data_IF_675725698013
#
_entry.id   IF_675725698013
#
_cell.length_a   1.000
_cell.length_b   1.000
_cell.length_c   1.000
_cell.angle_alpha   90.00
_cell.angle_beta   90.00
_cell.angle_gamma   90.00
#
_symmetry.space_group_name_H-M   'P 1'
#
loop_
_entity.id
_entity.type
_entity.pdbx_description
1 polymer ?
#
# COMPACT_ATOMS: atom_id res chain seq x y z
N UNK A 1 19.11 -7.93 -60.80
CA UNK A 1 18.82 -7.04 -59.87
C UNK A 1 17.47 -7.14 -59.34
N UNK A 2 16.90 -8.17 -59.01
CA UNK A 2 15.09 -8.28 -58.61
C UNK A 2 14.94 -7.25 -57.43
N UNK A 3 13.68 -6.83 -57.73
CA UNK A 3 13.34 -6.12 -56.23
C UNK A 3 11.48 -6.80 -56.49
N UNK A 4 11.35 -6.81 -55.78
CA UNK A 4 9.90 -7.63 -55.22
C UNK A 4 8.70 -6.99 -55.31
N UNK A 5 7.85 -6.65 -55.73
CA UNK A 5 6.20 -7.19 -55.64
C UNK A 5 5.90 -6.35 -54.32
N UNK A 6 4.99 -5.61 -54.51
CA UNK A 6 3.51 -5.08 -53.77
C UNK A 6 3.25 -6.15 -52.83
N UNK A 7 3.13 -5.37 -51.20
CA UNK A 7 2.47 -6.24 -50.65
C UNK A 7 1.66 -4.37 -49.73
N UNK A 8 0.75 -4.06 -50.41
CA UNK A 8 -0.31 -3.03 -50.33
C UNK A 8 -0.87 -3.26 -49.19
N UNK A 9 -0.88 -3.62 -47.19
CA UNK A 9 -1.96 -3.66 -46.65
C UNK A 9 -2.73 -2.46 -46.38
N UNK A 10 -3.54 -2.79 -47.04
CA UNK A 10 -4.97 -1.50 -46.45
C UNK A 10 -5.13 -1.79 -45.33
N UNK A 11 -5.00 -0.59 -44.90
CA UNK A 11 -5.17 -0.06 -43.07
C UNK A 11 -6.48 -0.44 -42.48
N UNK A 12 -6.27 -2.10 -41.77
CA UNK A 12 -7.77 -2.59 -41.05
C UNK A 12 -7.21 -1.69 -39.64
N UNK A 13 -7.05 -0.54 -39.15
CA UNK A 13 -7.62 0.28 -38.44
C UNK A 13 -8.84 -0.09 -37.83
N UNK A 14 -9.47 -1.05 -37.62
CA UNK A 14 -10.72 -1.66 -36.49
C UNK A 14 -10.33 -0.59 -35.28
N UNK A 15 -10.62 0.69 -35.07
CA UNK A 15 -10.38 1.36 -34.00
C UNK A 15 -11.77 0.91 -33.12
N UNK A 16 -11.50 -0.47 -32.27
CA UNK A 16 -12.42 -1.19 -31.19
C UNK A 16 -12.89 0.02 -30.34
N UNK A 17 -14.12 1.03 -30.80
CA UNK A 17 -14.73 2.10 -29.61
C UNK A 17 -13.81 1.57 -28.45
N UNK A 18 -13.47 1.95 -27.55
CA UNK A 18 -13.60 2.23 -25.86
C UNK A 18 -15.07 1.76 -25.66
N UNK A 19 -15.05 0.39 -25.30
CA UNK A 19 -16.31 -0.15 -25.15
C UNK A 19 -16.77 0.47 -23.78
N UNK A 20 -17.79 1.47 -23.94
CA UNK A 20 -17.95 2.14 -22.31
C UNK A 20 -18.89 1.04 -21.53
N UNK A 21 -17.66 0.56 -20.74
CA UNK A 21 -18.14 -0.19 -18.92
C UNK A 21 -19.11 0.71 -18.52
N UNK A 22 -20.37 -0.69 -18.42
CA UNK A 22 -20.96 -0.27 -17.55
C UNK A 22 -21.17 0.19 -16.46
N UNK A 23 -21.82 1.33 -16.44
CA UNK A 23 -21.59 2.01 -14.73
C UNK A 23 -22.00 1.48 -13.82
N UNK A 24 -21.74 1.28 -12.77
CA UNK A 24 -22.11 0.59 -11.22
C UNK A 24 -23.10 1.20 -10.46
N UNK A 25 -23.82 0.51 -10.52
CA UNK A 25 -25.16 1.08 -9.62
C UNK A 25 -24.51 2.33 -8.21
N UNK A 26 -25.38 3.30 -7.84
CA UNK A 26 -25.02 4.10 -6.94
C UNK A 26 -25.06 3.29 -5.89
N UNK A 27 -23.91 3.34 -4.46
CA UNK A 27 -24.06 2.81 -3.10
C UNK A 27 -25.35 3.37 -2.24
N UNK A 28 -25.70 2.57 -1.65
CA UNK A 28 -27.02 2.92 -0.74
C UNK A 28 -25.84 3.81 0.87
N UNK A 29 -26.33 4.58 1.41
CA UNK A 29 -25.81 5.27 2.45
C UNK A 29 -25.21 4.53 3.54
N UNK A 30 -25.58 3.64 3.27
CA UNK A 30 -25.58 2.07 4.53
C UNK A 30 -23.93 1.22 4.06
N UNK A 31 -23.57 1.75 2.83
CA UNK A 31 -22.38 0.87 1.97
C UNK A 31 -21.62 1.92 2.08
N UNK A 32 -21.52 2.83 2.07
CA UNK A 32 -20.47 3.83 2.41
C UNK A 32 -20.45 4.17 4.09
N UNK A 33 -19.35 4.20 4.73
CA UNK A 33 -18.69 3.92 5.94
C UNK A 33 -17.27 5.55 6.11
N UNK A 34 -17.25 6.17 7.14
CA UNK A 34 -16.38 7.17 6.79
C UNK A 34 -15.25 6.91 8.09
N UNK A 35 -14.22 7.12 7.92
CA UNK A 35 -13.13 7.20 8.73
C UNK A 35 -12.48 7.74 9.44
N UNK A 36 -13.66 9.15 9.48
CA UNK A 36 -12.96 10.36 9.47
C UNK A 36 -12.02 11.02 8.83
N UNK A 37 -11.26 10.39 7.70
CA UNK A 37 -10.41 11.39 6.93
C UNK A 37 -10.55 10.76 5.42
N UNK A 38 -11.34 9.39 4.86
CA UNK A 38 -11.93 9.04 3.94
C UNK A 38 -13.02 8.35 3.89
N UNK A 39 -13.82 8.05 2.69
CA UNK A 39 -15.12 7.20 2.62
C UNK A 39 -14.60 6.16 2.28
N UNK A 40 -14.97 5.09 2.63
CA UNK A 40 -14.91 3.67 2.03
C UNK A 40 -16.18 2.84 1.47
N UNK A 41 -16.16 1.38 0.64
CA UNK A 41 -17.15 0.69 0.65
C UNK A 41 -15.84 -0.70 1.47
N UNK A 42 -16.59 -0.50 2.46
CA UNK A 42 -16.56 -2.01 3.57
C UNK A 42 -17.02 -3.17 3.31
N UNK A 43 -16.54 -4.54 3.16
CA UNK A 43 -16.78 -5.24 3.61
C UNK A 43 -16.34 -6.24 4.82
N UNK A 44 -16.67 -6.82 5.85
CA UNK A 44 -16.28 -7.17 7.19
C UNK A 44 -16.75 -8.31 7.03
N UNK A 45 -16.17 -9.52 7.05
CA UNK A 45 -16.07 -10.98 7.10
C UNK A 45 -15.05 -11.78 8.16
N UNK A 46 -15.69 -12.92 8.55
CA UNK A 46 -15.59 -13.42 9.55
C UNK A 46 -15.14 -14.73 9.26
N UNK A 47 -15.69 -16.15 10.23
CA UNK A 47 -15.83 -17.26 10.12
C UNK A 47 -16.96 -17.99 9.33
N UNK A 48 -17.73 -17.36 9.49
CA UNK A 48 -18.99 -17.42 9.10
C UNK A 48 -19.50 -16.84 7.37
N UNK A 49 -18.39 -16.18 6.96
CA UNK A 49 -18.52 -15.66 5.69
C UNK A 49 -18.49 -16.71 4.35
N UNK A 50 -19.64 -16.85 3.47
CA UNK A 50 -19.66 -17.55 2.32
C UNK A 50 -19.10 -17.34 1.25
N UNK A 51 -18.66 -17.88 0.42
CA UNK A 51 -17.67 -17.71 -0.95
C UNK A 51 -19.15 -16.96 -1.88
N UNK A 52 -20.20 -17.03 -1.75
CA UNK A 52 -21.30 -16.89 -2.42
C UNK A 52 -21.41 -15.02 -2.12
N UNK A 53 -20.68 -14.41 -0.61
CA UNK A 53 -20.83 -13.50 -0.38
C UNK A 53 -19.90 -12.53 -0.98
N UNK A 54 -18.54 -12.75 -1.11
CA UNK A 54 -17.60 -12.35 -1.23
C UNK A 54 -17.48 -11.95 -3.12
N UNK A 55 -18.10 -12.89 -3.95
CA UNK A 55 -18.62 -12.88 -5.25
C UNK A 55 -19.86 -11.98 -5.85
N UNK A 56 -20.56 -11.42 -4.47
CA UNK A 56 -21.41 -10.85 -4.63
C UNK A 56 -20.94 -9.33 -3.94
N UNK A 57 -20.30 -9.30 -3.47
CA UNK A 57 -19.45 -8.32 -2.83
C UNK A 57 -18.50 -7.90 -4.23
N UNK A 58 -17.44 -8.42 -4.79
CA UNK A 58 -16.87 -8.31 -6.11
C UNK A 58 -17.24 -7.48 -6.99
N UNK A 59 -18.61 -9.19 -8.19
CA UNK A 59 -19.65 -8.05 -8.68
C UNK A 59 -20.11 -6.85 -8.25
N UNK A 60 -20.91 -6.07 -7.06
CA UNK A 60 -21.11 -5.28 -7.11
C UNK A 60 -20.00 -3.74 -6.94
N UNK A 61 -18.83 -4.21 -6.27
CA UNK A 61 -17.75 -3.06 -6.23
C UNK A 61 -17.01 -3.40 -6.86
N UNK A 62 -16.38 -3.35 -8.69
CA UNK A 62 -15.51 -3.50 -9.12
C UNK A 62 -14.66 -2.42 -8.96
N UNK A 63 -13.11 -2.34 -8.29
CA UNK A 63 -12.40 -1.50 -8.61
C UNK A 63 -12.23 -0.39 -9.55
N UNK A 64 -12.30 -1.36 -10.93
CA UNK A 64 -11.72 -0.52 -12.11
C UNK A 64 -12.85 0.05 -13.09
N UNK A 65 -14.33 0.13 -11.82
CA UNK A 65 -15.49 1.04 -12.45
C UNK A 65 -15.66 1.72 -11.51
N UNK A 66 -15.38 1.66 -10.10
CA UNK A 66 -16.26 2.58 -8.62
C UNK A 66 -15.37 3.80 -8.56
N UNK A 67 -16.57 4.59 -8.66
CA UNK A 67 -15.62 6.11 -8.10
C UNK A 67 -16.11 6.76 -7.04
N UNK A 68 -17.14 5.97 -6.02
CA UNK A 68 -17.89 6.56 -5.22
C UNK A 68 -17.50 6.86 -3.98
N UNK A 69 -16.37 6.23 -3.12
CA UNK A 69 -15.55 5.84 -2.26
C UNK A 69 -14.31 6.19 -2.88
N UNK A 70 -13.47 6.90 -1.95
CA UNK A 70 -12.02 6.94 -2.00
C UNK A 70 -11.01 5.54 -1.72
N UNK A 71 -12.08 5.03 -0.97
CA UNK A 71 -11.57 3.11 -0.88
C UNK A 71 -12.48 1.94 -1.39
N UNK A 72 -11.73 1.01 -1.95
CA UNK A 72 -12.83 -0.62 -1.52
C UNK A 72 -12.15 -1.14 -0.56
N UNK A 73 -12.68 -1.67 0.34
CA UNK A 73 -12.06 -1.99 1.59
C UNK A 73 -12.55 -3.92 1.94
N UNK A 74 -11.87 -4.97 2.14
CA UNK A 74 -12.22 -6.38 2.78
C UNK A 74 -11.55 -6.06 4.33
N UNK A 75 -12.16 -6.82 4.99
CA UNK A 75 -11.28 -6.75 6.76
C UNK A 75 -12.55 -8.57 7.14
N UNK A 76 -11.47 -9.17 7.53
CA UNK A 76 -11.31 -10.44 7.82
C UNK A 76 -11.38 -10.62 9.49
N UNK A 77 -12.13 -10.51 10.45
CA UNK A 77 -11.31 -10.22 11.89
C UNK A 77 -11.98 -12.20 12.12
N UNK A 78 -11.57 -12.03 13.60
CA UNK A 78 -11.06 -11.01 14.53
C UNK A 78 -9.36 -10.70 14.04
N UNK A 79 -8.86 -9.67 14.73
CA UNK A 79 -7.57 -9.61 13.99
C UNK A 79 -6.48 -9.63 15.57
N UNK A 80 -5.23 -10.16 15.65
CA UNK A 80 -4.84 -10.50 17.26
C UNK A 80 -4.59 -8.67 17.98
N UNK A 81 -4.74 -8.78 19.56
CA UNK A 81 -4.79 -7.41 20.11
C UNK A 81 -3.01 -7.63 20.32
N UNK A 82 -2.39 -6.15 19.72
CA UNK A 82 -1.23 -5.46 19.73
C UNK A 82 -0.93 -5.78 21.42
N UNK A 83 0.48 -6.36 21.43
CA UNK A 83 1.09 -6.00 22.56
C UNK A 83 1.20 -4.98 23.52
N UNK A 84 1.49 -3.68 22.53
CA UNK A 84 1.67 -2.26 23.00
C UNK A 84 0.02 -1.81 21.86
N UNK A 85 -0.48 -1.22 23.01
CA UNK A 85 -1.49 -0.12 22.29
C UNK A 85 -0.97 0.66 21.28
N UNK A 86 -1.70 0.99 19.79
CA UNK A 86 -1.16 2.29 19.46
C UNK A 86 -1.27 3.61 19.73
N UNK A 87 -0.19 4.45 20.09
CA UNK A 87 0.16 5.80 20.24
C UNK A 87 0.56 6.72 19.59
N UNK A 88 -0.23 7.33 18.34
CA UNK A 88 -0.19 8.11 17.38
C UNK A 88 0.20 9.39 17.83
N UNK A 89 0.12 9.83 18.93
CA UNK A 89 0.12 11.37 19.48
C UNK A 89 1.30 11.24 20.42
N UNK A 90 2.13 9.96 20.81
CA UNK A 90 3.05 10.19 21.49
C UNK A 90 4.11 9.82 20.27
N UNK A 91 3.95 8.95 19.18
CA UNK A 91 4.86 8.59 18.39
C UNK A 91 5.14 10.07 17.57
N UNK A 92 3.76 10.90 17.20
CA UNK A 92 4.34 12.28 17.14
C UNK A 92 4.90 13.58 17.66
N UNK A 93 4.90 13.52 19.03
CA UNK A 93 5.77 14.09 19.94
C UNK A 93 7.21 13.50 19.99
N UNK A 94 7.83 12.36 20.02
CA UNK A 94 8.99 12.38 20.16
C UNK A 94 9.95 12.32 17.99
N UNK A 95 8.60 11.96 17.54
CA UNK A 95 9.57 12.56 15.80
C UNK A 95 9.66 14.14 16.17
N UNK A 96 8.98 14.75 16.35
CA UNK A 96 8.82 16.26 17.16
C UNK A 96 10.46 16.33 17.69
N UNK A 97 10.76 15.90 18.40
CA UNK A 97 12.12 15.68 19.39
C UNK A 97 13.24 15.36 18.45
N UNK A 98 13.10 14.34 18.16
CA UNK A 98 14.47 13.36 17.70
C UNK A 98 14.81 14.94 16.39
N UNK A 99 13.50 15.24 14.95
CA UNK A 99 13.65 15.76 14.12
C UNK A 99 14.68 17.24 15.13
N UNK A 100 14.55 17.84 15.84
CA UNK A 100 14.87 19.15 16.70
C UNK A 100 16.35 18.84 17.24
N UNK A 101 16.76 17.30 17.55
CA UNK A 101 17.96 17.14 17.97
C UNK A 101 18.73 16.60 16.35
N UNK A 102 18.67 16.12 15.68
CA UNK A 102 19.21 16.02 14.50
C UNK A 102 19.50 17.70 13.85
N UNK A 103 18.30 18.02 13.49
CA UNK A 103 18.98 19.83 13.47
C UNK A 103 20.36 20.33 14.11
N UNK A 104 19.92 20.40 15.24
CA UNK A 104 20.59 20.96 16.30
C UNK A 104 22.33 19.94 16.22
N UNK A 105 22.10 18.69 16.00
CA UNK A 105 23.96 18.04 15.28
C UNK A 105 24.52 18.68 14.34
N UNK A 106 23.33 18.81 13.49
CA UNK A 106 23.83 18.79 11.83
C UNK A 106 24.33 20.87 11.95
N UNK A 107 24.06 21.42 12.76
CA UNK A 107 24.52 22.84 12.91
C UNK A 107 25.42 22.92 13.71
N UNK A 108 25.90 22.18 14.81
CA UNK A 108 27.32 21.70 15.86
C UNK A 108 28.52 21.76 14.58
N UNK A 109 27.81 20.41 13.96
CA UNK A 109 28.90 19.51 12.90
C UNK A 109 29.24 21.00 11.67
N UNK A 110 28.54 21.64 11.14
CA UNK A 110 28.39 22.87 9.86
C UNK A 110 29.11 23.99 10.82
N UNK A 111 29.07 23.74 11.63
CA UNK A 111 29.94 25.10 12.56
C UNK A 111 31.66 24.32 12.77
N UNK A 112 31.94 23.18 13.34
CA UNK A 112 33.03 22.48 13.54
C UNK A 112 33.83 22.22 11.98
N UNK A 113 33.20 22.13 10.76
CA UNK A 113 33.77 21.97 9.76
C UNK A 113 34.12 23.14 8.64
N UNK A 114 33.59 24.17 9.19
CA UNK A 114 34.22 25.83 9.17
C UNK A 114 35.42 25.99 9.51
N UNK A 115 36.07 25.33 10.44
CA UNK A 115 37.62 25.48 11.12
C UNK A 115 38.64 24.07 10.69
N UNK A 116 38.47 23.90 9.54
CA UNK A 116 38.89 22.55 9.55
C UNK A 116 38.67 21.24 8.42
N UNK A 117 39.82 21.05 7.47
CA UNK A 117 39.82 20.36 6.66
C UNK A 117 39.20 19.08 6.59
N UNK A 118 39.04 18.61 5.60
CA UNK A 118 39.14 16.77 4.88
C UNK A 118 37.43 16.72 4.92
N UNK A 119 36.78 16.03 3.91
CA UNK A 119 35.20 15.61 3.69
C UNK A 119 35.46 13.98 3.94
N UNK A 120 34.92 13.53 5.56
CA UNK A 120 34.32 12.38 5.52
C UNK A 120 33.01 11.98 4.59
N UNK A 121 32.14 10.80 4.40
CA UNK A 121 31.07 10.45 4.57
C UNK A 121 30.42 10.98 5.40
N UNK A 122 29.41 12.03 5.13
CA UNK A 122 28.61 12.94 5.14
C UNK A 122 27.73 12.65 6.30
N UNK A 123 27.35 13.03 7.75
CA UNK A 123 26.49 12.82 8.45
C UNK A 123 25.16 11.86 7.76
N UNK A 124 25.41 10.89 8.32
CA UNK A 124 24.28 10.11 8.12
C UNK A 124 23.36 10.40 9.45
N UNK A 125 22.56 11.78 9.64
CA UNK A 125 21.97 12.37 10.90
C UNK A 125 21.29 11.07 11.52
N UNK A 126 20.79 11.49 13.01
CA UNK A 126 19.95 11.07 13.89
C UNK A 126 18.45 9.99 13.10
N UNK A 127 18.44 10.64 12.08
CA UNK A 127 16.75 10.21 11.40
C UNK A 127 17.43 9.25 10.93
N UNK A 128 17.62 7.70 10.89
CA UNK A 128 17.51 6.54 10.43
C UNK A 128 16.82 5.46 10.44
N UNK A 129 16.81 4.81 9.29
CA UNK A 129 15.73 3.36 9.59
C UNK A 129 14.98 2.63 11.26
N UNK A 130 16.28 2.71 11.67
CA UNK A 130 16.69 2.03 12.94
C UNK A 130 15.94 3.05 14.05
N UNK A 131 15.59 4.20 13.57
CA UNK A 131 15.75 4.86 14.84
C UNK A 131 13.78 5.33 14.83
N UNK A 132 13.42 5.10 13.10
CA UNK A 132 12.30 5.05 12.79
C UNK A 132 11.55 3.66 13.17
N UNK A 133 12.07 2.60 13.13
CA UNK A 133 11.88 1.17 13.85
C UNK A 133 11.77 1.46 15.45
N UNK A 134 12.36 2.22 16.04
CA UNK A 134 12.29 2.08 17.52
C UNK A 134 11.22 3.08 18.03
N UNK A 135 11.02 3.91 17.19
CA UNK A 135 9.59 4.88 17.35
C UNK A 135 8.77 3.95 17.26
N UNK A 136 8.72 2.91 16.21
CA UNK A 136 7.41 2.32 15.90
C UNK A 136 6.80 0.95 17.32
N UNK A 137 8.48 0.74 17.41
CA UNK A 137 7.88 -0.33 18.64
C UNK A 137 7.51 0.28 19.60
N UNK A 138 8.35 1.57 20.59
CA UNK A 138 8.06 2.39 21.46
C UNK A 138 6.46 2.50 21.31
N UNK A 139 5.60 2.93 20.43
CA UNK A 139 4.42 3.24 20.38
C UNK A 139 3.50 2.78 19.89
N UNK A 140 3.98 1.39 19.78
CA UNK A 140 3.10 0.30 18.65
C UNK A 140 2.45 0.62 17.93
N UNK A 141 2.83 0.72 17.28
CA UNK A 141 2.71 2.12 15.59
C UNK A 141 3.11 0.84 14.40
N UNK A 142 3.00 -0.56 14.44
CA UNK A 142 3.90 -1.75 13.85
C UNK A 142 3.14 -1.89 13.06
N UNK A 143 2.06 -1.79 12.55
CA UNK A 143 1.19 -2.43 11.54
C UNK A 143 1.95 -1.87 10.07
N UNK A 144 1.40 -2.26 8.91
CA UNK A 144 2.14 -2.32 7.46
C UNK A 144 1.49 -2.19 6.10
N UNK A 145 1.89 -2.16 4.62
CA UNK A 145 1.15 -2.10 4.16
C UNK A 145 2.21 -2.78 2.87
N UNK A 146 1.49 -3.86 2.01
CA UNK A 146 2.23 -4.54 0.69
C UNK A 146 1.72 -3.46 -0.32
N UNK A 147 2.37 -2.88 -0.95
CA UNK A 147 1.44 -1.62 -1.94
C UNK A 147 1.93 -2.38 -3.98
N UNK A 148 0.93 -2.48 -3.82
CA UNK A 148 0.79 -3.68 -5.77
C UNK A 148 -0.02 -2.13 -6.26
N UNK A 149 0.84 -2.14 -7.11
CA UNK A 149 0.16 -1.61 -8.35
C UNK A 149 0.01 -2.22 -9.87
N UNK A 150 -1.52 -1.76 -9.73
CA UNK A 150 -1.84 -2.76 -11.02
C UNK A 150 -2.60 -1.56 -11.64
N UNK A 151 -2.70 -2.24 -13.37
CA UNK A 151 -3.13 -1.46 -14.45
C UNK A 151 -4.44 -1.56 -14.27
N UNK A 152 -5.36 -0.84 -14.94
CA UNK A 152 -6.68 -0.74 -14.97
C UNK A 152 -7.45 -1.53 -15.39
N UNK A 153 -6.71 -2.90 -16.59
CA UNK A 153 -7.24 -3.85 -17.18
C UNK A 153 -7.35 -4.98 -16.12
N UNK A 154 -6.15 -4.92 -15.47
CA UNK A 154 -6.33 -6.02 -14.59
C UNK A 154 -6.70 -6.06 -12.88
N UNK A 155 -7.18 -4.90 -12.42
CA UNK A 155 -7.12 -4.84 -11.35
C UNK A 155 -8.69 -5.39 -10.66
N UNK A 156 -9.61 -5.97 -11.08
CA UNK A 156 -10.78 -6.74 -11.04
C UNK A 156 -10.12 -8.05 -10.63
N UNK A 157 -9.60 -8.30 -11.57
CA UNK A 157 -9.13 -10.03 -11.37
C UNK A 157 -7.87 -10.04 -10.29
N UNK A 158 -7.52 -9.40 -9.88
CA UNK A 158 -6.09 -9.26 -8.76
C UNK A 158 -6.85 -9.04 -8.02
N UNK A 159 -7.66 -8.08 -7.78
CA UNK A 159 -8.54 -7.35 -6.25
C UNK A 159 -9.01 -8.90 -6.10
N UNK A 160 -10.06 -9.09 -6.52
CA UNK A 160 -10.67 -10.98 -6.45
C UNK A 160 -10.01 -11.66 -6.11
N UNK A 161 -9.12 -11.66 -6.57
CA UNK A 161 -7.90 -13.02 -6.37
C UNK A 161 -7.27 -12.52 -4.73
N UNK A 162 -7.10 -11.12 -4.64
CA UNK A 162 -6.46 -10.92 -3.12
C UNK A 162 -7.61 -11.10 -2.22
N UNK A 163 -9.05 -10.96 -2.54
CA UNK A 163 -9.84 -10.74 -1.68
C UNK A 163 -10.39 -12.15 -1.06
N UNK A 164 -10.34 -13.15 -2.29
CA UNK A 164 -10.58 -14.61 -2.28
C UNK A 164 -9.29 -15.11 -1.39
N UNK A 165 -7.64 -14.37 -1.28
CA UNK A 165 -7.01 -14.88 -0.86
C UNK A 165 -7.10 -14.48 0.84
N UNK A 166 -7.24 -13.09 0.98
CA UNK A 166 -7.42 -12.79 2.13
C UNK A 166 -8.90 -13.26 3.42
N UNK A 167 -9.55 -13.53 2.35
CA UNK A 167 -11.67 -13.84 3.20
C UNK A 167 -11.44 -15.61 3.10
N UNK A 168 -11.20 -16.11 1.93
CA UNK A 168 -11.65 -17.88 1.48
C UNK A 168 -10.47 -18.76 2.56
N UNK A 169 -9.87 -18.29 3.87
CA UNK A 169 -9.41 -18.75 5.05
C UNK A 169 -8.69 -20.61 4.32
N UNK A 170 -7.60 -20.21 4.08
CA UNK A 170 -6.44 -21.50 4.16
C UNK A 170 -6.12 -21.12 5.48
N UNK A 171 -4.92 -22.22 6.18
CA UNK A 171 -4.02 -21.87 6.95
C UNK A 171 -3.02 -21.23 6.93
N UNK A 172 -3.07 -20.06 5.61
CA UNK A 172 -1.51 -19.43 4.96
C UNK A 172 -1.65 -17.91 5.23
N UNK A 173 -2.54 -17.60 5.97
CA UNK A 173 -1.91 -16.33 6.91
C UNK A 173 -1.82 -15.29 6.01
N UNK A 174 -2.34 -14.76 4.98
CA UNK A 174 -2.28 -13.86 4.10
C UNK A 174 -2.49 -12.08 5.02
N UNK A 175 -2.72 -11.96 5.94
CA UNK A 175 -3.36 -10.75 6.92
C UNK A 175 -4.67 -10.60 6.45
N UNK A 176 -5.68 -10.17 7.45
CA UNK A 176 -6.60 -9.84 7.24
C UNK A 176 -7.50 -8.72 6.88
N UNK A 177 -6.45 -8.06 6.31
CA UNK A 177 -7.04 -6.75 5.54
C UNK A 177 -6.44 -5.95 4.18
N UNK A 178 -7.29 -6.10 2.95
CA UNK A 178 -7.04 -5.05 1.98
C UNK A 178 -7.73 -3.98 1.99
N UNK A 179 -7.23 -3.27 1.16
CA UNK A 179 -8.12 -1.89 0.28
C UNK A 179 -7.29 -1.82 -1.26
N UNK A 180 -8.51 -1.22 -2.06
CA UNK A 180 -8.07 -1.04 -3.27
C UNK A 180 -8.52 0.33 -3.91
N UNK A 181 -7.79 1.25 -4.32
CA UNK A 181 -8.27 2.61 -4.62
C UNK A 181 -9.02 2.39 -5.78
N UNK A 182 -10.29 3.55 -5.91
CA UNK A 182 -11.30 3.75 -6.81
C UNK A 182 -10.57 3.72 -8.14
N UNK A 183 -11.42 3.55 -9.49
CA UNK A 183 -10.99 3.82 -10.83
C UNK A 183 -10.47 6.15 -11.05
N UNK A 184 -9.56 5.80 -11.19
CA UNK A 184 -9.10 7.36 -11.85
C UNK A 184 -9.29 7.28 -13.11
N UNK A 185 -8.74 8.06 -14.00
CA UNK A 185 -8.83 8.19 -15.34
C UNK A 185 -6.48 8.79 -15.75
N UNK A 186 -6.71 7.35 -16.08
CA UNK A 186 -5.35 7.52 -16.67
C UNK A 186 -4.35 6.81 -15.24
N UNK A 187 -4.65 6.65 -14.30
CA UNK A 187 -3.57 6.39 -13.24
C UNK A 187 -3.87 4.67 -12.80
N UNK A 188 -3.03 4.18 -12.70
CA UNK A 188 -2.79 2.51 -12.35
C UNK A 188 -3.50 2.98 -10.75
N UNK A 189 -4.00 1.22 -10.39
CA UNK A 189 -4.46 1.21 -8.98
C UNK A 189 -3.62 1.08 -8.37
N UNK A 190 -3.85 1.15 -6.83
CA UNK A 190 -2.77 1.13 -5.85
C UNK A 190 -3.39 -0.48 -4.90
N UNK A 191 -3.28 -1.77 -4.40
CA UNK A 191 -3.86 -2.15 -3.64
C UNK A 191 -2.74 -2.35 -2.33
N UNK A 192 -3.52 -2.45 -1.13
CA UNK A 192 -2.84 -2.75 -0.36
C UNK A 192 -3.25 -3.66 0.30
N UNK A 193 -2.30 -4.79 1.13
CA UNK A 193 -2.53 -5.73 1.94
C UNK A 193 -1.81 -5.62 2.84
N UNK A 194 -2.43 -5.84 4.15
CA UNK A 194 -1.47 -5.35 5.15
C UNK A 194 -1.37 -6.35 6.21
N UNK A 195 -0.31 -6.02 6.77
CA UNK A 195 0.57 -6.63 7.85
C UNK A 195 0.13 -6.48 9.36
N UNK A 196 -0.06 -6.93 10.59
CA UNK A 196 -0.09 -6.21 11.85
C UNK A 196 0.97 -6.37 12.50
N UNK A 197 1.97 -6.93 12.24
CA UNK A 197 3.33 -6.62 13.00
C UNK A 197 4.57 -6.68 11.82
N UNK A 198 5.14 -5.71 11.61
CA UNK A 198 5.87 -5.68 10.38
C UNK A 198 7.33 -5.61 10.94
N UNK A 199 7.70 -5.64 12.02
CA UNK A 199 9.11 -6.52 12.59
C UNK A 199 9.14 -7.95 12.91
N UNK A 200 7.76 -8.50 12.82
CA UNK A 200 7.79 -10.26 12.57
C UNK A 200 7.99 -10.41 10.86
N UNK A 201 9.06 -10.29 10.63
CA UNK A 201 9.42 -10.96 9.04
C UNK A 201 9.09 -12.19 8.13
N UNK A 202 8.65 -12.99 9.44
CA UNK A 202 7.30 -14.49 8.92
C UNK A 202 6.58 -13.59 8.44
N UNK A 203 5.71 -12.73 9.07
CA UNK A 203 4.32 -12.71 9.13
C UNK A 203 4.37 -11.45 7.45
N UNK A 204 5.58 -10.90 7.80
CA UNK A 204 5.90 -9.72 6.26
C UNK A 204 6.24 -11.12 4.89
N UNK A 205 7.00 -11.85 5.28
CA UNK A 205 7.34 -12.77 3.96
C UNK A 205 6.21 -13.47 3.49
N UNK A 206 5.31 -14.05 4.89
CA UNK A 206 4.55 -15.21 4.86
C UNK A 206 2.95 -14.35 3.24
N UNK A 207 2.48 -12.99 4.05
CA UNK A 207 1.95 -12.47 2.79
C UNK A 207 2.68 -11.78 1.83
N UNK A 208 3.90 -11.37 1.25
CA UNK A 208 4.19 -11.48 0.20
C UNK A 208 4.24 -12.51 -0.37
N UNK A 209 4.32 -14.03 -0.07
CA UNK A 209 4.60 -15.20 -0.91
C UNK A 209 2.92 -15.46 -1.34
N UNK A 210 1.78 -15.32 -0.39
CA UNK A 210 0.59 -15.62 -0.75
C UNK A 210 0.52 -14.42 -1.87
N UNK A 211 0.91 -12.92 -1.99
CA UNK A 211 0.68 -11.89 -3.43
C UNK A 211 1.29 -12.63 -4.38
N UNK A 212 2.14 -13.41 -4.19
CA UNK A 212 2.97 -14.14 -5.58
C UNK A 212 2.32 -15.41 -6.10
N UNK A 213 1.57 -15.84 -4.81
CA UNK A 213 0.17 -16.82 -5.38
C UNK A 213 -0.75 -16.72 -5.85
N UNK A 214 -1.17 -15.20 -5.72
CA UNK A 214 -2.27 -14.26 -6.00
C UNK A 214 -1.42 -13.73 -7.17
N UNK A 215 -0.66 -14.08 -8.40
CA UNK A 215 -0.29 -13.61 -9.23
C UNK A 215 0.40 -12.04 -9.62
N UNK A 216 0.44 -11.65 -8.13
CA UNK A 216 1.35 -10.44 -8.10
C UNK A 216 2.96 -10.78 -8.65
N UNK A 217 3.66 -10.60 -9.56
CA UNK A 217 4.64 -11.17 -10.25
C UNK A 217 5.88 -9.99 -10.66
N UNK A 218 5.90 -8.75 -10.20
CA UNK A 218 6.50 -7.33 -10.27
C UNK A 218 7.00 -6.90 -8.76
N UNK A 219 7.79 -6.20 -9.05
CA UNK A 219 8.49 -5.79 -8.12
C UNK A 219 7.07 -4.78 -6.80
N UNK A 220 7.08 -5.25 -5.63
CA UNK A 220 6.35 -4.35 -4.60
C UNK A 220 7.28 -3.89 -3.64
N UNK A 221 6.77 -3.10 -2.83
CA UNK A 221 7.19 -2.51 -1.85
C UNK A 221 6.59 -2.29 -0.62
N UNK A 222 7.11 -2.28 0.65
CA UNK A 222 6.32 -2.29 1.83
C UNK A 222 6.45 -1.22 2.83
N UNK A 223 5.82 -0.76 2.79
CA UNK A 223 5.03 0.38 3.62
C UNK A 223 4.88 0.57 4.84
N UNK A 224 5.65 0.43 6.11
CA UNK A 224 5.46 0.93 7.92
C UNK A 224 3.82 1.85 7.45
N UNK A 225 3.32 1.61 8.58
CA UNK A 225 2.38 2.82 8.97
C UNK A 225 2.98 4.31 9.74
N UNK A 226 4.10 3.59 10.55
CA UNK A 226 4.65 4.87 10.74
C UNK A 226 5.95 5.65 10.15
N UNK A 227 5.80 5.38 8.89
CA UNK A 227 6.34 6.09 7.58
C UNK A 227 5.10 7.34 7.22
N UNK A 228 3.82 6.79 7.23
CA UNK A 228 2.81 7.46 6.90
C UNK A 228 2.28 8.79 7.66
N UNK A 229 2.43 8.09 9.44
CA UNK A 229 2.31 9.13 10.24
C UNK A 229 3.37 9.88 10.35
N UNK A 230 4.26 9.67 10.25
CA UNK A 230 5.80 10.82 10.17
C UNK A 230 5.85 11.50 9.08
N UNK A 231 5.55 11.34 8.07
CA UNK A 231 5.77 11.88 6.59
C UNK A 231 6.63 11.48 5.34
N UNK A 232 7.21 10.29 5.91
CA UNK A 232 8.37 9.54 4.91
C UNK A 232 7.61 9.12 3.83
N UNK A 233 7.56 9.74 2.92
CA UNK A 233 7.58 9.70 1.52
C UNK A 233 8.53 9.39 0.55
N UNK A 234 8.23 9.77 -0.95
CA UNK A 234 9.31 9.87 -2.01
C UNK A 234 9.90 11.19 -1.96
N UNK A 235 11.37 11.19 -1.89
CA UNK A 235 11.53 12.76 -1.36
C UNK A 235 12.12 13.29 -0.30
N UNK A 236 11.93 12.63 0.58
CA UNK A 236 11.74 13.39 2.09
C UNK A 236 13.10 14.11 2.46
N UNK A 237 13.21 14.75 3.47
CA UNK A 237 14.76 15.63 3.70
C UNK A 237 15.77 14.20 3.75
N UNK A 238 15.63 13.53 4.75
CA UNK A 238 16.61 12.69 5.18
C UNK A 238 16.77 11.49 4.26
N UNK A 239 16.23 11.48 2.89
CA UNK A 239 16.63 10.37 1.78
C UNK A 239 16.37 9.08 2.20
N UNK A 240 15.31 9.01 3.39
CA UNK A 240 15.03 7.38 3.47
C UNK A 240 13.90 6.89 2.30
N UNK A 241 14.16 5.94 1.83
CA UNK A 241 13.44 5.19 1.20
C UNK A 241 12.20 5.12 1.90
N UNK A 242 11.02 5.47 1.37
CA UNK A 242 9.58 4.85 1.77
C UNK A 242 8.70 3.59 1.93
N UNK A 243 9.85 2.49 1.88
CA UNK A 243 9.57 1.31 1.98
C UNK A 243 10.87 0.42 2.90
N UNK A 244 9.94 -0.16 3.62
CA UNK A 244 10.90 -0.70 4.63
C UNK A 244 11.46 -2.48 3.92
N UNK A 245 10.63 -3.15 3.02
CA UNK A 245 11.15 -4.36 2.40
C UNK A 245 10.76 -3.92 1.52
N UNK A 246 11.42 -4.99 0.58
CA UNK A 246 11.47 -4.80 -0.98
C UNK A 246 11.33 -6.35 -1.72
N UNK A 247 10.40 -6.94 -2.70
CA UNK A 247 10.18 -8.26 -2.78
C UNK A 247 9.86 -8.26 -4.43
#
# INVERSE_FOLDING_TARGET
>A
MVHDDDYNMEDVSSACKPKQLATVAAPLPSELVHDGSSSLILALWDSTTKPADVASFLARWPPSRNTYASWIAADRGPHPTPATPQDVEGLTRDWAVLKERAAAEAQSQGNVQRNGTEQGPGAQGMVTVEALDALAEAHGVLTGKWMIYAQPHQVDDLWSRIVTAVVANAPLGIGGRAKVSPARPEEPHVVCVYVEDYSDGAEVGRVRDALRRAGVRWRIGFKPDVYTHLGIYKGNEWMIRPSRYLA
#
